data_IF_793869924076
#
_entry.id   IF_793869924076
#
_cell.length_a   1.000
_cell.length_b   1.000
_cell.length_c   1.000
_cell.angle_alpha   90.00
_cell.angle_beta   90.00
_cell.angle_gamma   90.00
#
_symmetry.space_group_name_H-M   'P 1'
#
loop_
_entity.id
_entity.type
_entity.pdbx_description
1 polymer ?
#
# COMPACT_ATOMS: atom_id res chain seq x y z
N UNK A 1 -41.81 -1.51 6.09
CA UNK A 1 -41.75 -1.73 5.10
C UNK A 1 -40.46 -2.84 5.44
N UNK A 2 -40.42 -3.94 5.79
CA UNK A 2 -39.91 -5.36 6.43
C UNK A 2 -39.25 -5.82 4.96
N UNK A 3 -37.95 -5.70 4.48
CA UNK A 3 -37.51 -6.20 3.37
C UNK A 3 -36.93 -7.62 4.20
N UNK A 4 -37.73 -8.11 4.02
CA UNK A 4 -37.31 -9.98 4.03
C UNK A 4 -35.60 -10.48 3.13
N UNK A 5 -34.44 -9.68 3.90
CA UNK A 5 -33.26 -10.27 3.36
C UNK A 5 -32.95 -11.66 3.20
N UNK A 6 -33.63 -11.86 1.60
CA UNK A 6 -33.52 -13.42 1.76
C UNK A 6 -31.86 -13.92 1.72
N UNK A 7 -31.80 -14.64 3.04
CA UNK A 7 -30.75 -16.11 3.54
C UNK A 7 -30.19 -16.68 2.54
N UNK A 8 -29.63 -15.90 1.44
CA UNK A 8 -29.20 -16.72 0.42
C UNK A 8 -27.28 -17.79 0.50
N UNK A 9 -27.68 -17.90 1.85
CA UNK A 9 -25.91 -18.69 2.17
C UNK A 9 -26.25 -19.17 3.65
N UNK A 10 -27.20 -19.04 4.01
CA UNK A 10 -27.41 -19.74 5.50
C UNK A 10 -27.41 -20.76 5.74
N UNK A 11 -26.22 -21.87 5.36
CA UNK A 11 -26.16 -23.06 5.78
C UNK A 11 -24.85 -22.58 7.17
N UNK A 12 -24.89 -23.37 8.13
CA UNK A 12 -24.20 -23.48 9.44
C UNK A 12 -22.81 -23.85 8.62
N UNK A 13 -22.51 -24.87 7.75
CA UNK A 13 -21.44 -25.11 6.93
C UNK A 13 -20.76 -24.00 6.07
N UNK A 14 -21.46 -23.16 5.13
CA UNK A 14 -20.39 -22.15 4.61
C UNK A 14 -20.40 -20.96 5.79
N UNK A 15 -20.89 -20.88 6.98
CA UNK A 15 -20.32 -20.15 7.94
C UNK A 15 -19.14 -20.37 8.01
N UNK A 16 -19.26 -22.15 8.52
CA UNK A 16 -17.80 -22.83 9.50
C UNK A 16 -16.93 -22.48 8.20
N UNK A 17 -16.80 -22.62 7.16
CA UNK A 17 -15.91 -22.24 5.91
C UNK A 17 -15.55 -20.95 6.08
N UNK A 18 -16.45 -20.23 6.36
CA UNK A 18 -15.78 -18.40 6.03
C UNK A 18 -14.65 -18.50 7.37
N UNK A 19 -15.39 -19.18 8.62
CA UNK A 19 -14.36 -19.58 9.56
C UNK A 19 -13.13 -19.66 9.36
N UNK A 20 -12.76 -21.07 8.76
CA UNK A 20 -12.09 -21.40 8.30
C UNK A 20 -10.80 -20.36 7.48
N UNK A 21 -11.38 -19.68 6.21
CA UNK A 21 -10.59 -19.13 5.37
C UNK A 21 -9.92 -18.06 6.33
N UNK A 22 -10.83 -17.43 7.35
CA UNK A 22 -10.32 -16.54 8.19
C UNK A 22 -9.27 -16.54 9.07
N UNK A 23 -9.36 -17.65 9.93
CA UNK A 23 -8.43 -18.45 10.91
C UNK A 23 -6.88 -18.50 9.55
N UNK A 24 -6.93 -19.30 8.44
CA UNK A 24 -6.34 -19.74 7.58
C UNK A 24 -5.09 -18.27 6.94
N UNK A 25 -5.79 -17.41 6.39
CA UNK A 25 -5.30 -16.08 6.35
C UNK A 25 -4.59 -15.37 7.14
N UNK A 26 -5.34 -15.22 8.72
CA UNK A 26 -4.57 -14.63 10.11
C UNK A 26 -3.54 -15.40 9.85
N UNK A 27 -3.72 -17.17 10.19
CA UNK A 27 -2.40 -17.34 10.01
C UNK A 27 -1.02 -17.02 9.41
N UNK A 28 -1.32 -17.03 8.12
CA UNK A 28 -0.52 -16.77 7.12
C UNK A 28 0.29 -15.36 7.61
N UNK A 29 -0.92 -14.62 7.62
CA UNK A 29 -0.35 -12.84 7.98
C UNK A 29 0.65 -12.59 9.61
N UNK A 30 -0.04 -13.40 10.52
CA UNK A 30 0.59 -13.13 11.55
C UNK A 30 1.95 -14.12 11.57
N UNK A 31 1.88 -15.03 10.89
CA UNK A 31 3.66 -15.89 10.54
C UNK A 31 4.28 -14.72 10.04
N UNK A 32 3.58 -14.35 8.92
CA UNK A 32 4.75 -13.31 8.22
C UNK A 32 5.22 -11.82 8.90
N UNK A 33 4.54 -11.59 9.64
CA UNK A 33 4.40 -10.64 10.43
C UNK A 33 6.01 -10.74 11.38
N UNK A 34 5.61 -12.06 12.29
CA UNK A 34 6.22 -12.33 13.01
C UNK A 34 7.76 -12.63 12.49
N UNK A 35 7.76 -13.30 11.28
CA UNK A 35 9.52 -13.24 10.96
C UNK A 35 9.73 -12.00 10.49
N UNK A 36 8.75 -11.19 10.00
CA UNK A 36 10.11 -9.36 10.00
C UNK A 36 10.52 -9.18 11.22
N UNK A 37 10.03 -9.67 12.43
CA UNK A 37 10.38 -8.78 13.62
C UNK A 37 11.88 -9.99 14.45
N UNK A 38 11.88 -11.25 13.89
CA UNK A 38 12.52 -12.07 14.57
C UNK A 38 13.22 -13.21 13.73
N UNK A 39 13.20 -12.99 12.68
CA UNK A 39 13.48 -13.62 11.49
C UNK A 39 14.91 -12.73 10.63
N UNK A 40 16.37 -12.67 11.02
CA UNK A 40 17.85 -11.85 10.55
C UNK A 40 17.23 -12.69 9.08
N UNK A 41 17.15 -12.02 7.64
CA UNK A 41 17.46 -12.15 6.56
C UNK A 41 16.87 -13.29 5.92
N UNK A 42 15.87 -14.02 6.18
CA UNK A 42 15.56 -15.50 5.60
C UNK A 42 15.59 -15.13 3.81
N UNK A 43 15.51 -14.13 3.36
CA UNK A 43 15.94 -14.02 2.02
C UNK A 43 16.57 -12.87 1.64
N UNK A 44 17.38 -12.31 2.27
CA UNK A 44 18.53 -10.98 1.97
C UNK A 44 19.77 -11.61 1.20
N UNK A 45 20.67 -10.97 1.27
CA UNK A 45 22.15 -11.13 0.87
C UNK A 45 22.46 -11.16 1.56
N UNK A 46 23.73 -12.43 1.95
CA UNK A 46 24.45 -12.70 3.10
C UNK A 46 25.70 -13.11 2.50
N UNK A 47 26.97 -13.33 3.39
CA UNK A 47 28.09 -13.14 3.18
C UNK A 47 28.61 -13.09 1.99
N UNK A 48 29.54 -13.86 1.08
CA UNK A 48 30.03 -13.64 -0.11
C UNK A 48 28.97 -13.17 -1.13
N UNK A 49 28.02 -12.78 -1.08
CA UNK A 49 27.60 -12.21 -2.04
C UNK A 49 27.21 -10.58 -1.80
N UNK A 50 27.43 -10.38 -0.57
CA UNK A 50 27.67 -8.78 -0.11
C UNK A 50 28.51 -7.99 -1.30
N UNK A 51 29.74 -8.49 -1.40
CA UNK A 51 31.00 -8.68 -2.09
C UNK A 51 30.47 -8.53 -3.96
N UNK A 52 29.25 -8.92 -4.48
CA UNK A 52 29.51 -9.29 -5.86
C UNK A 52 28.85 -8.01 -6.19
N UNK A 53 29.20 -7.50 -7.42
CA UNK A 53 28.26 -6.31 -8.14
C UNK A 53 26.81 -6.57 -7.96
N UNK A 54 26.07 -5.91 -8.01
CA UNK A 54 24.47 -5.47 -7.77
C UNK A 54 24.24 -6.09 -9.27
N UNK A 55 24.70 -6.37 -10.42
CA UNK A 55 24.63 -7.21 -11.63
C UNK A 55 24.27 -8.48 -12.19
N UNK A 56 25.11 -9.21 -11.12
CA UNK A 56 25.70 -10.70 -10.71
C UNK A 56 24.24 -11.20 -10.07
N UNK A 57 23.71 -10.09 -8.86
CA UNK A 57 22.78 -10.60 -8.22
C UNK A 57 21.11 -11.05 -9.08
N UNK A 58 20.32 -11.88 -8.52
CA UNK A 58 18.95 -11.68 -8.60
C UNK A 58 18.31 -10.59 -8.54
N UNK A 59 17.43 -10.30 -8.86
CA UNK A 59 16.39 -9.61 -8.81
C UNK A 59 15.72 -9.62 -7.42
N UNK A 60 15.13 -10.96 -7.38
CA UNK A 60 14.42 -11.33 -6.04
C UNK A 60 15.67 -11.08 -4.82
N UNK A 61 16.82 -11.13 -4.98
CA UNK A 61 17.88 -11.14 -3.85
C UNK A 61 17.94 -9.52 -3.50
N UNK A 62 17.98 -8.94 -4.37
CA UNK A 62 17.97 -7.20 -4.06
C UNK A 62 17.00 -6.86 -3.63
N UNK A 63 15.92 -7.08 -4.04
CA UNK A 63 14.69 -6.61 -3.54
C UNK A 63 14.30 -6.79 -2.06
N UNK A 64 14.73 -8.46 -1.70
CA UNK A 64 14.86 -8.81 -0.15
C UNK A 64 15.66 -8.20 0.57
N UNK A 65 16.84 -7.29 -0.43
CA UNK A 65 17.62 -7.01 0.62
C UNK A 65 17.34 -5.36 0.87
N UNK A 66 16.89 -4.93 0.39
CA UNK A 66 16.02 -3.55 0.19
C UNK A 66 15.18 -3.33 1.09
N UNK A 67 14.19 -4.55 1.06
CA UNK A 67 13.04 -4.82 1.90
C UNK A 67 13.70 -5.02 3.84
N UNK A 68 14.91 -5.59 3.58
CA UNK A 68 15.38 -6.23 5.12
C UNK A 68 15.23 -4.59 5.84
N UNK A 69 15.68 -3.46 5.43
CA UNK A 69 15.91 -2.52 5.85
C UNK A 69 14.77 -1.86 6.78
N UNK A 70 15.47 -0.93 8.19
CA UNK A 70 14.41 -0.54 9.11
C UNK A 70 14.40 0.93 8.66
N UNK A 71 13.07 1.54 8.42
CA UNK A 71 12.06 1.23 9.30
C UNK A 71 11.44 0.25 8.41
N UNK A 72 11.48 0.35 7.00
CA UNK A 72 10.48 -0.63 5.82
C UNK A 72 9.96 -2.03 6.43
N UNK A 73 10.76 -2.88 7.14
CA UNK A 73 10.53 -4.11 7.49
C UNK A 73 9.97 -4.28 8.59
N UNK A 74 10.07 -3.10 9.80
CA UNK A 74 8.81 -3.40 10.69
C UNK A 74 7.83 -2.48 10.46
N UNK A 75 7.71 -1.75 9.77
CA UNK A 75 6.10 -1.12 9.47
C UNK A 75 5.54 -1.89 8.70
N UNK A 76 5.92 -3.18 7.51
CA UNK A 76 5.48 -3.85 7.24
C UNK A 76 5.03 -5.41 7.65
N UNK A 77 5.71 -5.46 8.81
CA UNK A 77 5.45 -6.64 9.77
C UNK A 77 4.48 -6.33 10.75
N UNK A 78 4.01 -4.88 11.34
CA UNK A 78 3.46 -3.82 12.24
C UNK A 78 2.22 -4.18 11.23
N UNK A 79 1.85 -3.99 9.84
CA UNK A 79 0.99 -3.87 9.08
C UNK A 79 -0.24 -5.42 9.26
N UNK A 80 0.94 -6.75 8.61
CA UNK A 80 0.64 -8.16 8.98
C UNK A 80 0.25 -8.31 10.04
N UNK A 81 0.63 -8.40 11.06
CA UNK A 81 0.14 -8.48 12.43
C UNK A 81 -1.13 -7.91 12.35
N UNK A 82 -1.14 -6.73 12.42
CA UNK A 82 -2.19 -6.03 12.67
C UNK A 82 -3.78 -6.85 11.67
N UNK A 83 -3.34 -6.88 10.39
CA UNK A 83 -4.43 -7.51 9.75
C UNK A 83 -4.76 -9.01 10.08
N UNK A 84 -4.13 -9.49 10.13
CA UNK A 84 -4.07 -10.74 10.52
C UNK A 84 -4.73 -11.21 12.05
N UNK A 85 -4.71 -10.23 13.28
CA UNK A 85 -5.02 -10.08 14.47
C UNK A 85 -6.78 -9.53 13.96
N UNK A 86 -6.85 -8.60 13.19
CA UNK A 86 -8.06 -8.19 12.79
C UNK A 86 -9.09 -9.04 12.27
N UNK A 87 -8.47 -9.86 11.14
CA UNK A 87 -9.19 -11.13 10.53
C UNK A 87 -9.91 -11.95 11.22
N UNK A 88 -8.94 -12.32 12.94
CA UNK A 88 -9.42 -13.52 14.16
C UNK A 88 -10.66 -12.46 14.14
N UNK A 89 -10.47 -11.33 15.02
CA UNK A 89 -11.54 -10.70 15.96
C UNK A 89 -12.98 -10.44 15.26
N UNK A 90 -14.56 -11.06 15.79
CA UNK A 90 -15.41 -11.27 14.89
C UNK A 90 -15.95 -9.40 14.24
N UNK A 91 -15.83 -8.53 15.36
CA UNK A 91 -16.22 -7.00 15.05
C UNK A 91 -15.50 -6.32 13.93
N UNK A 92 -14.30 -6.95 13.68
CA UNK A 92 -12.88 -5.94 12.78
C UNK A 92 -13.02 -6.74 11.93
N UNK A 93 -13.65 -8.10 11.07
CA UNK A 93 -13.06 -8.92 10.78
C UNK A 93 -12.85 -8.25 8.93
N UNK A 94 -13.99 -7.24 8.81
CA UNK A 94 -14.50 -6.98 7.56
C UNK A 94 -13.36 -5.65 7.31
N UNK A 95 -12.91 -5.19 8.37
CA UNK A 95 -11.62 -3.49 8.47
C UNK A 95 -10.45 -4.94 8.11
N UNK A 96 -9.84 -5.89 8.53
CA UNK A 96 -9.00 -7.19 8.43
C UNK A 96 -9.51 -7.33 6.73
N UNK A 97 -9.77 -7.65 6.83
CA UNK A 97 -10.08 -8.27 4.71
C UNK A 97 -10.32 -7.53 3.91
N UNK A 98 -10.53 -5.93 4.53
CA UNK A 98 -10.29 -4.59 3.71
C UNK A 98 -8.78 -3.97 3.63
N UNK A 99 -8.23 -4.44 4.70
CA UNK A 99 -6.64 -4.29 5.06
C UNK A 99 -5.88 -5.28 4.19
N UNK A 100 -6.23 -6.54 4.20
CA UNK A 100 -5.48 -7.50 3.47
C UNK A 100 -5.35 -7.58 1.92
N UNK A 101 -6.15 -7.11 1.59
CA UNK A 101 -6.07 -6.88 0.01
C UNK A 101 -5.42 -6.03 -0.55
N UNK A 102 -4.81 -4.73 -0.47
CA UNK A 102 -3.71 -4.13 -0.72
C UNK A 102 -2.39 -4.56 -0.52
N UNK A 103 -2.37 -5.16 0.69
CA UNK A 103 -0.88 -5.59 1.31
C UNK A 103 -0.65 -7.06 0.23
N UNK A 104 -1.84 -7.70 0.29
CA UNK A 104 -1.90 -9.20 -0.53
C UNK A 104 -1.42 -8.81 -2.05
N UNK A 105 -2.28 -7.51 -2.44
CA UNK A 105 -2.04 -7.48 -3.98
C UNK A 105 -0.95 -6.88 -4.47
N UNK A 106 -0.29 -5.97 -3.06
CA UNK A 106 0.87 -5.37 -3.77
C UNK A 106 2.31 -6.43 -2.98
N UNK A 107 2.17 -7.55 -2.29
CA UNK A 107 3.32 -8.77 -2.13
C UNK A 107 3.29 -9.44 -3.60
N UNK A 108 1.53 -9.69 -4.44
CA UNK A 108 1.40 -10.08 -5.49
C UNK A 108 2.36 -9.70 -6.84
N UNK A 109 1.83 -8.89 -6.90
CA UNK A 109 2.87 -8.00 -7.70
C UNK A 109 4.27 -7.50 -7.40
N UNK A 110 4.96 -7.88 -6.47
CA UNK A 110 6.22 -7.75 -6.19
C UNK A 110 6.84 -9.43 -6.56
N UNK A 111 6.07 -10.17 -5.75
CA UNK A 111 6.57 -11.76 -6.55
C UNK A 111 6.39 -11.69 -8.09
N UNK A 112 5.55 -11.25 -8.50
CA UNK A 112 5.44 -11.50 -10.05
C UNK A 112 6.84 -10.62 -11.07
N UNK A 113 7.16 -9.69 -10.49
CA UNK A 113 7.83 -8.75 -10.90
C UNK A 113 9.81 -9.23 -10.75
N UNK A 114 9.42 -9.46 -9.44
CA UNK A 114 11.11 -9.90 -8.56
C UNK A 114 11.23 -10.94 -8.98
N UNK A 115 10.64 -11.95 -8.68
CA UNK A 115 11.22 -13.77 -8.25
C UNK A 115 11.42 -14.61 -9.11
N UNK A 116 12.35 -15.39 -9.51
CA UNK A 116 12.53 -16.02 -10.65
C UNK A 116 11.53 -17.02 -11.18
N UNK A 117 11.60 -17.31 -12.34
CA UNK A 117 10.35 -17.89 -13.03
C UNK A 117 9.98 -18.96 -12.41
N UNK A 118 11.25 -19.93 -11.93
CA UNK A 118 11.14 -20.93 -11.21
C UNK A 118 10.28 -21.07 -10.19
N UNK A 119 9.85 -19.88 -9.24
CA UNK A 119 9.53 -19.66 -8.05
C UNK A 119 8.32 -18.91 -8.24
N UNK A 120 8.14 -18.31 -9.17
CA UNK A 120 6.90 -17.28 -9.63
C UNK A 120 5.49 -18.20 -9.38
N UNK A 121 5.47 -19.15 -10.18
CA UNK A 121 4.22 -19.82 -10.66
C UNK A 121 4.07 -20.29 -8.74
N UNK A 122 4.49 -20.71 -7.99
CA UNK A 122 4.34 -21.48 -6.65
C UNK A 122 3.87 -20.09 -5.87
N UNK A 123 4.74 -19.01 -5.86
CA UNK A 123 4.60 -17.95 -4.94
C UNK A 123 2.80 -17.05 -5.26
N UNK A 124 3.15 -16.59 -6.66
CA UNK A 124 1.72 -15.62 -7.10
C UNK A 124 0.49 -16.67 -7.34
N UNK A 125 0.57 -17.99 -6.97
CA UNK A 125 -0.87 -18.96 -7.46
C UNK A 125 -1.23 -18.70 -5.55
N UNK A 126 -0.36 -19.26 -4.99
CA UNK A 126 -0.30 -19.60 -3.47
C UNK A 126 -1.35 -17.78 -2.73
N UNK A 127 -0.78 -16.98 -3.28
CA UNK A 127 -1.44 -15.68 -3.10
C UNK A 127 -2.54 -15.31 -3.97
N UNK A 128 -2.69 -15.37 -5.35
CA UNK A 128 -3.86 -15.37 -5.93
C UNK A 128 -5.28 -16.01 -5.30
N UNK A 129 -4.95 -17.07 -4.55
CA UNK A 129 -5.59 -18.06 -3.84
C UNK A 129 -6.08 -17.59 -2.28
N UNK A 130 -5.16 -16.40 -1.76
CA UNK A 130 -5.10 -16.40 -0.51
C UNK A 130 -6.31 -14.65 -0.88
N UNK A 131 -6.05 -13.71 -2.04
CA UNK A 131 -7.09 -13.06 -2.48
C UNK A 131 -8.21 -13.45 -2.80
N UNK A 132 -8.44 -14.56 -2.93
CA UNK A 132 -9.91 -15.48 -3.64
C UNK A 132 -10.69 -15.74 -2.28
N UNK A 133 -9.96 -16.44 -1.23
CA UNK A 133 -10.60 -16.36 -0.01
C UNK A 133 -10.50 -15.61 0.47
N UNK A 134 -9.95 -14.02 0.49
CA UNK A 134 -10.13 -12.72 1.38
C UNK A 134 -11.75 -12.44 0.72
N UNK A 135 -11.97 -12.59 -0.81
CA UNK A 135 -12.72 -11.87 -1.50
C UNK A 135 -14.29 -12.63 -1.51
N UNK A 136 -13.82 -14.13 -1.12
CA UNK A 136 -15.19 -14.39 -0.22
C UNK A 136 -15.50 -14.42 1.60
N UNK A 137 -14.69 -13.99 1.98
CA UNK A 137 -14.90 -12.91 3.06
C UNK A 137 -15.86 -12.25 3.23
N UNK A 138 -15.39 -11.37 2.42
CA UNK A 138 -15.70 -10.15 2.30
C UNK A 138 -17.46 -10.39 1.05
N UNK A 139 -17.44 -11.10 0.24
CA UNK A 139 -18.64 -11.56 -0.56
C UNK A 139 -19.71 -12.47 1.33
N UNK A 140 -19.27 -13.10 1.87
CA UNK A 140 -20.17 -13.43 2.76
C UNK A 140 -20.75 -12.28 3.62
N UNK A 141 -19.87 -11.12 3.89
CA UNK A 141 -20.65 -9.47 4.14
C UNK A 141 -21.06 -8.82 3.51
N UNK A 142 -20.87 -9.03 2.63
CA UNK A 142 -22.05 -7.69 1.74
C UNK A 142 -22.30 -6.77 1.85
N UNK A 143 -23.48 -7.39 2.94
CA UNK A 143 -24.24 -6.80 2.72
C UNK A 143 -24.33 -5.38 4.32
N UNK A 144 -23.26 -5.88 4.92
CA UNK A 144 -23.00 -4.87 5.73
C UNK A 144 -21.54 -4.32 4.74
N UNK A 145 -20.87 -4.22 3.85
CA UNK A 145 -19.52 -3.96 3.21
C UNK A 145 -20.95 -2.58 2.38
N UNK A 146 -22.36 -3.22 2.14
CA UNK A 146 -22.51 -1.88 1.30
C UNK A 146 -23.40 -0.58 2.00
N UNK A 147 -23.41 -1.11 3.27
CA UNK A 147 -23.71 -0.18 4.43
C UNK A 147 -22.63 1.27 4.64
N UNK A 148 -21.34 0.32 4.52
CA UNK A 148 -20.40 0.71 4.72
C UNK A 148 -19.68 1.78 3.33
N UNK A 149 -19.93 1.10 2.30
CA UNK A 149 -20.13 1.76 1.17
C UNK A 149 -20.97 2.69 0.73
N UNK A 150 -22.17 2.82 1.28
CA UNK A 150 -22.81 3.69 1.23
C UNK A 150 -22.62 4.77 2.25
N UNK A 151 -22.03 4.61 3.48
CA UNK A 151 -21.93 5.36 4.59
C UNK A 151 -20.56 6.08 4.06
N UNK A 152 -19.69 5.71 3.33
CA UNK A 152 -18.31 6.44 2.56
C UNK A 152 -18.79 7.61 1.63
N UNK A 153 -19.85 6.76 0.64
CA UNK A 153 -19.92 7.69 -0.46
C UNK A 153 -21.07 8.26 -0.49
N UNK A 154 -22.13 7.87 0.10
CA UNK A 154 -23.10 8.74 0.00
C UNK A 154 -23.10 10.15 0.56
N UNK A 155 -23.98 10.86 0.05
CA UNK A 155 -23.89 12.85 0.36
C UNK A 155 -22.69 13.23 0.65
N UNK A 156 -21.68 12.51 -0.19
CA UNK A 156 -20.39 13.75 0.46
C UNK A 156 -20.05 14.85 -0.52
N UNK A 157 -20.59 15.86 -0.02
CA UNK A 157 -20.79 17.31 -0.59
C UNK A 157 -19.84 18.22 0.19
N UNK A 158 -19.19 19.29 -0.07
CA UNK A 158 -18.31 20.17 0.63
C UNK A 158 -19.21 20.89 1.59
N UNK A 159 -18.81 21.27 2.73
CA UNK A 159 -19.81 22.03 3.76
C UNK A 159 -20.51 23.74 3.06
N UNK A 160 -19.98 23.81 2.71
CA UNK A 160 -20.38 25.34 1.62
C UNK A 160 -19.81 24.78 0.15
N UNK A 161 -20.93 25.90 -0.71
CA UNK A 161 -21.38 25.32 -1.74
C UNK A 161 -19.93 26.87 -2.50
N UNK A 162 -19.11 26.92 -3.31
CA UNK A 162 -18.19 27.54 -3.84
C UNK A 162 -18.08 28.00 -4.97
N UNK A 163 -18.28 29.21 -5.57
CA UNK A 163 -18.27 29.86 -6.72
C UNK A 163 -17.38 28.69 -8.27
N UNK A 164 -17.82 28.88 -9.45
CA UNK A 164 -17.30 28.13 -10.64
C UNK A 164 -15.63 28.11 -10.81
N UNK A 165 -15.34 29.92 -10.54
CA UNK A 165 -14.72 30.36 -10.30
C UNK A 165 -13.13 29.98 -9.44
N UNK A 166 -14.03 29.69 -8.14
CA UNK A 166 -13.03 29.29 -6.95
C UNK A 166 -12.57 27.49 -7.78
N UNK A 167 -13.63 26.31 -8.14
CA UNK A 167 -12.91 25.01 -8.62
C UNK A 167 -11.82 25.56 -9.64
N UNK A 168 -11.98 26.65 -10.62
CA UNK A 168 -11.10 26.90 -11.83
C UNK A 168 -9.66 27.20 -11.55
N UNK A 169 -9.71 27.84 -9.91
CA UNK A 169 -8.31 28.43 -9.45
C UNK A 169 -7.77 27.32 -8.67
N UNK A 170 -8.50 26.71 -7.99
CA UNK A 170 -8.13 25.17 -6.91
C UNK A 170 -6.96 24.31 -7.70
N UNK A 171 -7.14 24.57 -8.89
CA UNK A 171 -5.73 23.66 -9.46
C UNK A 171 -4.19 24.36 -8.98
N UNK A 172 -4.73 25.52 -9.30
CA UNK A 172 -3.24 26.44 -9.24
C UNK A 172 -2.54 26.21 -7.82
N UNK A 173 -4.02 26.71 -6.80
CA UNK A 173 -3.83 27.32 -5.32
C UNK A 173 -3.11 25.32 -4.79
N UNK A 174 -3.56 24.42 -5.67
CA UNK A 174 -2.82 23.14 -5.02
C UNK A 174 -1.70 22.69 -5.07
N UNK A 175 -0.99 23.23 -6.34
CA UNK A 175 -0.01 23.66 -6.66
C UNK A 175 0.92 24.51 -5.84
N UNK A 176 0.90 25.69 -5.61
CA UNK A 176 1.22 26.11 -4.42
C UNK A 176 1.24 26.09 -3.28
N UNK A 177 0.19 25.17 -2.65
CA UNK A 177 0.27 24.64 -1.53
C UNK A 177 1.26 23.15 -1.43
N UNK A 178 1.42 22.77 -2.57
CA UNK A 178 2.40 21.75 -3.07
C UNK A 178 4.06 22.28 -2.24
N UNK A 179 4.06 23.33 -2.49
CA UNK A 179 5.55 23.96 -2.16
C UNK A 179 5.53 24.05 -0.99
N UNK A 180 4.48 24.83 -0.44
CA UNK A 180 4.51 25.05 1.04
C UNK A 180 6.01 23.88 1.94
N UNK A 181 5.95 22.81 2.08
CA UNK A 181 6.64 21.97 2.96
C UNK A 181 8.53 22.06 2.30
N UNK A 182 8.47 23.17 1.33
CA UNK A 182 9.84 22.70 0.42
C UNK A 182 10.38 24.04 1.23
N UNK A 183 9.19 25.03 1.86
CA UNK A 183 9.63 26.30 2.12
C UNK A 183 10.63 26.65 3.48
N UNK A 184 9.92 26.02 4.46
CA UNK A 184 11.12 25.73 5.54
C UNK A 184 12.49 25.55 5.11
N UNK A 185 13.33 24.12 3.92
CA UNK A 185 13.92 23.72 3.66
C UNK A 185 14.81 24.65 2.86
N UNK A 186 13.91 24.89 2.11
CA UNK A 186 15.34 26.42 1.44
C UNK A 186 15.36 27.60 1.92
N UNK A 187 14.29 28.14 3.29
CA UNK A 187 15.21 29.09 3.96
C UNK A 187 16.18 28.43 5.14
N UNK A 188 16.08 27.39 5.42
CA UNK A 188 17.32 26.73 6.39
C UNK A 188 18.47 27.29 5.68
N UNK A 189 18.55 25.94 4.32
CA UNK A 189 19.79 25.99 3.50
C UNK A 189 20.45 27.55 3.19
N UNK A 190 19.03 28.43 2.70
CA UNK A 190 19.14 29.89 2.42
C UNK A 190 20.39 30.50 3.50
N UNK A 191 19.91 30.32 5.02
CA UNK A 191 20.94 30.37 5.50
C UNK A 191 22.04 30.34 6.23
N UNK A 192 22.09 28.78 5.69
CA UNK A 192 23.16 27.90 6.37
C UNK A 192 24.35 28.02 5.25
N UNK A 193 23.92 27.52 3.82
CA UNK A 193 24.29 27.74 2.75
C UNK A 193 24.32 28.13 1.69
N UNK A 194 24.18 30.08 1.60
CA UNK A 194 23.76 30.57 0.81
C UNK A 194 24.30 30.41 -0.90
N UNK A 195 25.12 30.03 -0.78
CA UNK A 195 25.97 30.51 -2.47
C UNK A 195 25.40 28.41 -2.70
N UNK A 196 25.45 27.77 -2.14
CA UNK A 196 24.79 26.26 -2.61
C UNK A 196 23.85 26.65 -2.74
N UNK A 197 22.88 27.27 -2.06
CA UNK A 197 20.93 27.65 -3.01
C UNK A 197 20.90 28.80 -3.98
N UNK A 198 21.51 29.46 -3.97
CA UNK A 198 21.42 30.53 -5.07
C UNK A 198 22.12 30.09 -6.49
N UNK A 199 22.63 28.48 -6.82
CA UNK A 199 23.05 27.68 -7.30
C UNK A 199 22.30 27.16 -7.70
N UNK A 200 21.71 26.10 -6.76
CA UNK A 200 21.03 25.44 -7.26
C UNK A 200 19.48 25.99 -7.55
N UNK A 201 19.21 27.41 -7.41
CA UNK A 201 17.87 27.73 -7.70
C UNK A 201 17.92 28.31 -8.93
N UNK A 202 19.98 28.70 -9.27
CA UNK A 202 20.09 28.90 -11.03
C UNK A 202 19.65 28.12 -11.54
N UNK A 203 20.11 27.10 -11.63
CA UNK A 203 19.96 26.09 -12.30
C UNK A 203 18.90 25.20 -12.48
N UNK A 204 17.72 25.22 -11.69
CA UNK A 204 16.18 24.98 -11.50
C UNK A 204 15.55 26.19 -12.39
N UNK A 205 16.03 27.45 -12.35
CA UNK A 205 15.53 28.10 -13.19
C UNK A 205 16.17 28.44 -14.58
N UNK A 206 17.23 27.81 -14.96
CA UNK A 206 17.60 27.66 -16.14
C UNK A 206 16.68 26.11 -17.17
N UNK A 207 16.12 25.18 -15.62
CA UNK A 207 16.14 24.04 -16.28
C UNK A 207 13.87 24.41 -16.65
N UNK A 208 13.75 24.95 -16.07
CA UNK A 208 12.07 25.70 -16.28
C UNK A 208 12.61 26.26 -17.49
N UNK A 209 13.20 27.57 -18.08
CA UNK A 209 13.28 28.15 -19.04
C UNK A 209 13.23 27.91 -19.98
N UNK A 210 14.38 26.18 -20.15
CA UNK A 210 14.64 25.37 -21.07
C UNK A 210 13.25 24.50 -21.67
N UNK A 211 12.81 24.20 -20.80
CA UNK A 211 11.31 23.62 -20.66
C UNK A 211 10.37 24.37 -21.56
N UNK A 212 10.24 25.44 -21.00
CA UNK A 212 9.28 26.35 -21.49
C UNK A 212 9.78 26.80 -23.00
N UNK A 213 10.94 27.03 -23.38
CA UNK A 213 11.27 27.31 -24.92
C UNK A 213 11.10 25.78 -25.50
N UNK A 214 10.88 24.74 -25.08
CA UNK A 214 10.88 23.49 -26.15
C UNK A 214 9.20 22.99 -26.15
N UNK A 215 8.21 24.12 -25.25
CA UNK A 215 7.06 23.46 -25.16
C UNK A 215 6.01 24.57 -25.93
N UNK A 216 7.51 25.93 -26.38
CA UNK A 216 6.30 27.09 -27.13
C UNK A 216 6.89 26.87 -28.77
N UNK A 217 7.46 25.82 -28.97
CA UNK A 217 8.00 25.73 -30.12
C UNK A 217 7.41 24.52 -31.25
#
# INVERSE_FOLDING_TARGET
MTTTIKKTFASKHWDYFILICRVLLAWQFLSFGYAKFFDDGQFGISGEELNKPIKDLSLFKVMWYLFDHNPFKIIIGICQTLCGALLLYNKTVIVGALLFLPIAFNILIMDITFMEPSMVNGFASRLSYYIFLDLLILYHYKDRMLIVFNAITGNISNRFSHSYGMYLISPVLAVLLSLLPVVPVVLFYLVLEPDQMLHALGNAWHGVTKLAKHFLK
#
